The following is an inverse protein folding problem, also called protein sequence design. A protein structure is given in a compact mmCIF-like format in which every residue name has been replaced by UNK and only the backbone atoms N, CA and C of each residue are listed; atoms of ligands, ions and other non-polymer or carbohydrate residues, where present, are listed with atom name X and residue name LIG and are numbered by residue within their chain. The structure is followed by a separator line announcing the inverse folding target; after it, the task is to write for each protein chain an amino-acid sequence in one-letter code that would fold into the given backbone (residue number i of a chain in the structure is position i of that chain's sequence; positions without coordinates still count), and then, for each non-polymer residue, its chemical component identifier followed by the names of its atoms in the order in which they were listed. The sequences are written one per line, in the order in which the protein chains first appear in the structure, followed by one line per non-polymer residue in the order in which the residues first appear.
data_IF_469784572059
#
_entry.id   IF_469784572059
#
_cell.length_a   1.000
_cell.length_b   1.000
_cell.length_c   1.000
_cell.angle_alpha   90.00
_cell.angle_beta   90.00
_cell.angle_gamma   90.00
#
_symmetry.space_group_name_H-M   'P 1'
#
loop_
_entity.id
_entity.type
_entity.pdbx_description
1 polymer ?
#
# COMPACT_ATOMS: atom_id res chain seq x y z
N UNK A 1 -14.40 -15.40 -1.29
CA UNK A 1 -12.94 -14.86 -1.50
C UNK A 1 -13.04 -13.74 -2.05
N UNK A 2 -13.11 -13.54 -3.53
CA UNK A 2 -12.85 -12.37 -4.26
C UNK A 2 -14.32 -11.29 -4.21
N UNK A 3 -15.52 -11.71 -3.84
CA UNK A 3 -16.59 -11.10 -4.19
C UNK A 3 -16.40 -10.25 -2.51
N UNK A 4 -16.19 -11.24 -1.26
CA UNK A 4 -16.14 -10.85 -0.07
C UNK A 4 -14.79 -9.92 0.30
N UNK A 5 -13.77 -10.14 -0.33
CA UNK A 5 -12.24 -9.12 -0.37
C UNK A 5 -12.98 -8.20 -0.97
N UNK A 6 -13.68 -7.72 -1.79
CA UNK A 6 -13.61 -6.69 -3.02
C UNK A 6 -15.15 -5.98 -2.27
N UNK A 7 -16.22 -6.66 -1.61
CA UNK A 7 -16.83 -5.77 -0.83
C UNK A 7 -16.21 -5.26 0.53
N UNK A 8 -15.72 -6.25 1.44
CA UNK A 8 -15.23 -5.31 2.49
C UNK A 8 -14.17 -4.04 2.16
N UNK A 9 -13.15 -4.53 0.62
CA UNK A 9 -12.41 -3.17 0.34
C UNK A 9 -13.28 -2.18 0.28
N UNK A 10 -14.30 -1.88 -0.82
CA UNK A 10 -15.65 -1.31 -0.90
C UNK A 10 -15.77 0.07 0.83
N UNK A 11 -15.94 -1.26 1.94
CA UNK A 11 -16.26 -0.47 3.20
C UNK A 11 -15.27 0.35 3.69
N UNK A 12 -13.70 -0.45 3.42
CA UNK A 12 -12.88 0.31 4.17
C UNK A 12 -12.55 1.55 3.18
N UNK A 13 -12.39 1.96 2.01
CA UNK A 13 -12.21 2.79 1.46
C UNK A 13 -13.10 4.03 1.74
N UNK A 14 -14.99 3.48 1.72
CA UNK A 14 -16.21 4.31 2.32
C UNK A 14 -15.30 4.77 3.75
N UNK A 15 -14.77 4.08 4.75
CA UNK A 15 -14.27 4.17 6.26
C UNK A 15 -13.16 5.50 5.92
N UNK A 16 -12.34 4.86 5.14
CA UNK A 16 -11.07 6.08 4.62
C UNK A 16 -11.04 7.28 4.54
N UNK A 17 -12.34 7.39 3.17
CA UNK A 17 -12.98 8.50 2.56
C UNK A 17 -13.64 9.51 4.34
N UNK A 18 -14.56 8.50 5.30
CA UNK A 18 -14.82 9.49 5.59
C UNK A 18 -14.10 9.98 7.32
N UNK A 19 -13.06 9.87 6.96
CA UNK A 19 -11.69 10.13 7.97
C UNK A 19 -11.19 11.42 7.76
N UNK A 20 -11.39 11.62 5.91
CA UNK A 20 -10.92 12.77 5.01
C UNK A 20 -12.14 13.89 5.40
N UNK A 21 -13.31 13.74 6.07
CA UNK A 21 -14.46 14.58 6.09
C UNK A 21 -15.65 13.90 5.85
N UNK A 22 -16.66 14.62 6.87
CA UNK A 22 -18.34 13.70 6.78
C UNK A 22 -18.07 13.29 5.45
N UNK A 23 -18.66 14.38 4.51
CA UNK A 23 -19.36 13.94 3.43
C UNK A 23 -18.59 13.28 2.13
N UNK A 24 -17.05 13.08 2.46
CA UNK A 24 -16.08 12.78 1.80
C UNK A 24 -16.59 11.68 1.23
N UNK A 25 -16.79 10.57 1.96
CA UNK A 25 -17.53 9.10 1.46
C UNK A 25 -18.76 9.10 0.22
N UNK A 26 -19.77 9.70 0.08
CA UNK A 26 -20.82 10.34 -0.01
C UNK A 26 -20.45 10.78 -1.60
N UNK A 27 -19.77 12.11 -1.15
CA UNK A 27 -18.87 12.66 -2.65
C UNK A 27 -17.76 12.03 -3.60
N UNK A 28 -16.76 11.30 -3.46
CA UNK A 28 -15.78 10.61 -4.29
C UNK A 28 -15.96 9.38 -3.99
N UNK A 29 -16.45 8.34 -3.38
CA UNK A 29 -16.88 6.89 -3.30
C UNK A 29 -17.44 6.71 -4.97
N UNK A 30 -18.32 7.14 -5.61
CA UNK A 30 -18.93 6.81 -6.11
C UNK A 30 -18.09 7.17 -7.82
N UNK A 31 -17.71 8.64 -7.80
CA UNK A 31 -16.94 9.11 -8.83
C UNK A 31 -15.53 8.20 -9.18
N UNK A 32 -14.82 8.09 -7.90
CA UNK A 32 -13.72 7.84 -7.61
C UNK A 32 -13.09 6.47 -8.00
N UNK A 33 -13.79 5.71 -6.65
CA UNK A 33 -13.39 4.57 -6.41
C UNK A 33 -14.42 2.99 -6.92
N UNK A 34 -15.95 3.60 -7.29
CA UNK A 34 -16.77 2.79 -7.84
C UNK A 34 -16.29 1.41 -8.87
N UNK A 35 -15.25 1.90 -9.68
CA UNK A 35 -14.71 0.85 -10.99
C UNK A 35 -13.10 0.66 -10.07
N UNK A 36 -13.28 0.34 -9.04
CA UNK A 36 -12.17 0.17 -8.19
C UNK A 36 -12.00 -1.74 -8.43
N UNK A 37 -11.07 -2.85 -8.87
CA UNK A 37 -10.82 -4.21 -8.85
C UNK A 37 -10.00 -4.17 -7.75
N UNK A 38 -9.58 -5.88 -7.75
CA UNK A 38 -8.60 -6.46 -6.38
C UNK A 38 -8.20 -7.31 -7.19
N UNK A 39 -6.66 -8.06 -7.20
CA UNK A 39 -6.18 -8.99 -7.34
C UNK A 39 -5.48 -9.68 -5.95
N UNK A 40 -5.26 -10.72 -5.76
CA UNK A 40 -4.65 -11.56 -4.50
C UNK A 40 -3.59 -11.77 -4.94
N UNK A 41 -2.75 -11.76 -3.80
CA UNK A 41 -1.11 -12.86 -3.59
C UNK A 41 -0.68 -13.13 -2.35
N UNK A 42 -0.52 -14.48 -2.74
CA UNK A 42 -0.26 -15.68 -1.76
C UNK A 42 1.38 -15.77 -1.88
N UNK A 43 1.62 -15.37 -0.16
CA UNK A 43 3.25 -15.41 0.03
C UNK A 43 3.10 -16.39 0.85
N UNK A 44 4.65 -17.06 0.62
CA UNK A 44 5.00 -18.23 1.37
C UNK A 44 6.60 -17.86 1.62
N UNK A 45 7.04 -17.95 2.85
CA UNK A 45 8.18 -17.36 3.13
C UNK A 45 9.07 -18.62 3.48
N UNK A 46 10.27 -19.16 3.12
CA UNK A 46 10.74 -20.60 3.46
C UNK A 46 11.19 -20.18 4.81
N UNK A 47 11.65 -21.59 5.92
CA UNK A 47 13.02 -21.01 6.80
C UNK A 47 13.90 -20.21 6.62
N UNK A 48 14.53 -19.20 7.71
CA UNK A 48 15.64 -18.63 7.37
C UNK A 48 16.87 -19.95 7.16
N UNK A 49 16.95 -20.70 8.10
CA UNK A 49 17.72 -21.84 7.78
C UNK A 49 18.81 -21.57 9.57
N UNK A 50 19.94 -21.97 8.89
CA UNK A 50 21.46 -21.44 10.19
C UNK A 50 21.34 -20.19 9.90
N UNK A 51 21.23 -19.33 8.59
CA UNK A 51 21.38 -18.00 8.67
C UNK A 51 20.89 -17.11 9.34
N UNK A 52 20.06 -17.70 10.47
CA UNK A 52 19.87 -16.49 11.95
C UNK A 52 20.87 -16.91 13.05
N UNK A 53 21.81 -17.38 12.95
CA UNK A 53 23.20 -17.62 13.95
C UNK A 53 23.59 -16.21 14.20
N UNK A 54 24.27 -15.70 13.63
CA UNK A 54 24.42 -14.31 13.73
C UNK A 54 23.88 -12.98 13.97
N UNK A 55 22.23 -12.89 14.66
CA UNK A 55 21.78 -11.99 15.03
C UNK A 55 22.14 -10.98 14.21
N UNK A 56 21.53 -11.01 12.90
CA UNK A 56 21.56 -10.42 11.36
C UNK A 56 20.04 -10.78 11.01
N UNK A 57 19.21 -10.02 11.02
CA UNK A 57 17.43 -10.17 10.47
C UNK A 57 17.69 -10.45 8.76
N UNK A 58 17.23 -11.65 9.02
CA UNK A 58 16.90 -12.19 7.60
C UNK A 58 15.63 -11.59 6.73
N UNK A 59 15.84 -10.91 5.35
CA UNK A 59 14.67 -10.48 5.07
C UNK A 59 13.95 -11.61 4.23
N UNK A 60 12.53 -11.55 4.46
CA UNK A 60 11.77 -12.27 4.06
C UNK A 60 11.19 -11.13 2.56
N UNK A 61 10.97 -10.09 2.84
CA UNK A 61 10.34 -9.54 1.56
C UNK A 61 11.38 -7.82 1.97
N UNK A 62 11.52 -7.38 0.96
CA UNK A 62 12.15 -5.87 0.55
C UNK A 62 11.16 -4.92 1.66
N UNK A 63 11.99 -3.57 1.86
CA UNK A 63 11.53 -2.90 1.86
C UNK A 63 10.73 -2.03 0.79
N UNK A 64 9.48 -1.61 0.59
CA UNK A 64 8.83 -1.41 -0.14
C UNK A 64 7.60 -0.58 0.17
N UNK A 65 6.73 0.38 -0.61
CA UNK A 65 5.35 0.69 -0.40
C UNK A 65 4.55 -0.10 -1.59
N UNK A 66 3.20 -0.47 -1.09
CA UNK A 66 2.15 -0.89 -2.30
C UNK A 66 1.08 -0.08 -2.76
N UNK A 67 1.54 -0.69 -4.62
CA UNK A 67 0.79 0.21 -5.40
C UNK A 67 -0.71 0.40 -5.81
N UNK A 68 -1.55 -0.82 -4.53
CA UNK A 68 -2.98 -0.33 -4.49
C UNK A 68 -2.89 1.15 -4.16
N UNK A 69 -4.50 1.09 -3.89
CA UNK A 69 -5.38 1.97 -2.91
C UNK A 69 -4.97 1.52 -1.67
N UNK A 70 -5.41 0.35 -1.31
CA UNK A 70 -5.56 0.15 -0.08
C UNK A 70 -5.13 -1.91 -0.74
N UNK A 71 -4.69 -2.01 0.45
CA UNK A 71 -3.89 -3.71 0.78
C UNK A 71 -4.70 -4.03 1.99
N UNK A 72 -5.48 -4.98 2.06
CA UNK A 72 -5.73 -5.99 2.72
C UNK A 72 -5.09 -7.43 3.76
N UNK A 73 -4.23 -7.24 4.69
CA UNK A 73 -3.26 -8.57 4.89
C UNK A 73 -3.85 -9.29 6.00
N UNK A 74 -4.41 -10.81 5.59
CA UNK A 74 -4.08 -11.61 6.48
C UNK A 74 -2.86 -12.55 6.63
N UNK A 75 -2.50 -12.66 7.65
CA UNK A 75 -1.19 -13.16 8.06
C UNK A 75 -1.11 -14.21 9.27
N UNK A 76 -0.62 -14.98 8.97
CA UNK A 76 -0.12 -15.92 10.09
C UNK A 76 0.26 -15.41 11.62
N UNK A 77 0.35 -16.46 12.76
CA UNK A 77 0.58 -16.11 14.23
C UNK A 77 2.43 -15.99 14.06
N UNK A 78 2.97 -16.20 13.02
CA UNK A 78 4.39 -16.34 12.60
C UNK A 78 5.38 -14.56 13.14
N UNK A 79 4.25 -13.66 12.55
CA UNK A 79 4.40 -11.94 12.36
C UNK A 79 5.92 -11.64 12.08
N UNK A 80 6.36 -11.00 11.66
CA UNK A 80 7.60 -10.40 10.95
C UNK A 80 7.19 -9.21 9.53
N UNK A 81 6.23 -8.75 9.66
CA UNK A 81 5.44 -7.59 9.19
C UNK A 81 6.18 -6.15 9.97
N UNK A 82 6.70 -5.79 9.27
CA UNK A 82 7.59 -4.25 10.04
C UNK A 82 7.28 -3.17 8.94
N UNK A 83 6.53 -1.99 9.70
CA UNK A 83 5.70 -0.70 9.14
C UNK A 83 6.78 0.52 9.43
N UNK A 84 7.42 1.00 9.32
CA UNK A 84 8.02 2.52 8.78
C UNK A 84 7.70 3.60 9.54
N UNK A 85 7.61 4.00 10.61
CA UNK A 85 7.13 5.27 11.11
C UNK A 85 7.56 6.79 10.48
N UNK A 86 7.06 7.44 10.79
CA UNK A 86 6.92 9.05 9.98
C UNK A 86 8.95 9.56 10.84
N UNK A 87 9.24 9.11 11.76
CA UNK A 87 10.76 9.32 12.23
C UNK A 87 11.25 8.05 11.85
N UNK A 88 10.89 7.29 10.94
CA UNK A 88 11.63 6.63 10.39
C UNK A 88 12.25 5.21 10.87
N UNK A 89 11.87 4.65 11.74
CA UNK A 89 11.88 3.97 12.63
C UNK A 89 11.02 2.62 12.59
N UNK A 90 11.74 1.52 12.41
CA UNK A 90 11.40 -0.19 12.32
C UNK A 90 10.25 -0.19 13.52
N UNK A 91 8.59 -0.64 13.19
CA UNK A 91 7.19 -1.08 14.37
C UNK A 91 7.28 -2.80 13.77
N UNK A 92 6.94 -3.26 14.34
CA UNK A 92 6.60 -4.60 14.45
C UNK A 92 5.04 -4.51 13.99
N UNK A 93 4.37 -5.24 13.07
CA UNK A 93 2.86 -5.58 13.27
C UNK A 93 2.89 -6.69 14.00
N UNK A 94 2.68 -7.12 15.07
CA UNK A 94 2.41 -8.36 15.72
C UNK A 94 0.88 -8.73 15.40
N UNK A 95 0.82 -10.11 14.96
CA UNK A 95 -0.69 -11.16 14.51
C UNK A 95 -0.95 -10.85 15.79
N UNK A 96 -2.47 -10.25 15.43
CA UNK A 96 -3.69 -10.61 16.56
C UNK A 96 -4.77 -11.49 15.44
N UNK A 97 -5.37 -12.38 16.87
CA UNK A 97 -5.87 -13.56 15.96
C UNK A 97 -7.60 -12.66 16.08
N UNK A 98 -8.15 -13.14 14.20
CA UNK A 98 -9.47 -12.45 14.35
C UNK A 98 -9.31 -10.86 13.52
N UNK A 99 -7.98 -10.78 13.31
CA UNK A 99 -7.68 -8.98 12.74
C UNK A 99 -6.90 -9.15 11.39
N UNK A 100 -7.65 -8.29 10.75
CA UNK A 100 -6.74 -7.95 9.11
C UNK A 100 -6.08 -6.76 9.07
N UNK A 101 -4.21 -6.84 8.76
CA UNK A 101 -3.76 -5.52 8.59
C UNK A 101 -4.21 -4.94 7.27
N UNK A 102 -4.64 -3.75 7.60
CA UNK A 102 -4.90 -2.73 6.31
C UNK A 102 -3.76 -1.62 6.05
N UNK A 103 -3.34 -1.18 4.86
CA UNK A 103 -2.40 -0.17 4.57
C UNK A 103 -2.87 0.79 3.33
N UNK A 104 -2.34 1.72 3.61
CA UNK A 104 -2.75 2.65 2.65
C UNK A 104 -1.32 2.93 1.45
N UNK A 105 -2.09 2.45 0.26
CA UNK A 105 -1.25 2.16 -0.94
C UNK A 105 -1.11 3.60 -1.70
N UNK A 106 -0.36 3.69 -2.31
CA UNK A 106 0.79 4.92 -3.20
C UNK A 106 -0.77 5.55 -4.35
N UNK A 107 -1.64 4.79 -5.00
CA UNK A 107 -2.79 5.40 -5.82
C UNK A 107 -3.26 6.28 -4.69
N UNK A 108 -3.71 5.92 -3.44
CA UNK A 108 -4.20 6.78 -2.44
C UNK A 108 -3.87 7.94 -1.63
N UNK A 109 -2.50 7.59 -1.39
CA UNK A 109 -1.63 8.40 -1.17
C UNK A 109 -1.51 9.58 -2.22
N UNK A 110 -1.34 9.19 -3.95
CA UNK A 110 -1.66 10.45 -4.58
C UNK A 110 -2.71 10.94 -4.68
N UNK A 111 -3.91 10.29 -4.54
CA UNK A 111 -5.18 10.69 -4.64
C UNK A 111 -5.36 11.80 -3.63
N UNK A 112 -5.17 11.05 -2.62
CA UNK A 112 -5.60 12.21 -1.28
C UNK A 112 -4.59 13.48 -0.95
N UNK A 113 -3.99 14.05 -1.90
CA UNK A 113 -2.71 14.53 -1.84
C UNK A 113 -1.71 14.67 -0.95
N UNK A 114 -1.09 13.28 -0.70
CA UNK A 114 -0.15 13.32 0.44
C UNK A 114 -1.29 13.35 2.22
N UNK A 115 -2.40 13.96 2.06
CA UNK A 115 -3.19 13.60 3.20
C UNK A 115 -3.11 12.15 3.69
N UNK A 116 -3.08 10.88 3.33
CA UNK A 116 -2.92 9.22 3.41
C UNK A 116 -1.64 9.06 3.15
N UNK A 117 -0.68 8.35 4.27
CA UNK A 117 0.68 8.31 3.66
C UNK A 117 0.66 6.77 3.58
N UNK A 118 1.03 6.28 2.18
CA UNK A 118 1.57 4.80 1.90
C UNK A 118 3.11 4.93 2.57
N UNK A 119 2.75 3.89 3.78
CA UNK A 119 4.12 3.68 4.57
C UNK A 119 4.66 2.45 4.33
N UNK A 120 6.11 2.52 4.43
CA UNK A 120 7.26 1.72 4.05
C UNK A 120 7.28 0.37 5.20
N UNK A 121 7.18 -0.67 4.38
CA UNK A 121 6.79 -1.67 4.93
C UNK A 121 7.96 -2.90 4.16
N UNK A 122 7.99 -4.06 5.49
CA UNK A 122 8.97 -5.32 4.72
C UNK A 122 8.85 -6.46 5.83
N UNK A 123 9.06 -7.50 5.36
CA UNK A 123 9.24 -8.71 6.07
C UNK A 123 10.67 -9.28 6.67
N UNK A 124 10.69 -9.23 7.69
CA UNK A 124 11.43 -9.78 8.37
C UNK A 124 11.65 -11.25 9.01
N UNK A 125 12.19 -12.21 9.03
CA UNK A 125 11.78 -13.82 9.37
C UNK A 125 12.55 -13.45 10.54
N UNK A 126 12.16 -13.51 11.91
CA UNK A 126 12.64 -13.64 13.49
C UNK A 126 12.76 -15.35 14.01
N UNK A 127 11.54 -16.10 12.67
CA UNK A 127 11.84 -17.69 13.44
C UNK A 127 12.33 -18.62 12.37
N UNK A 128 12.56 -19.61 12.70
CA UNK A 128 13.45 -20.98 11.71
C UNK A 128 12.18 -21.28 11.57
N UNK A 129 10.92 -21.14 11.07
CA UNK A 129 9.72 -21.23 10.46
C UNK A 129 9.72 -20.51 9.32
N UNK A 130 8.85 -21.91 8.60
CA UNK A 130 7.68 -21.02 7.45
C UNK A 130 6.85 -20.10 7.72
N UNK A 131 6.90 -18.97 7.08
CA UNK A 131 5.40 -17.92 7.36
C UNK A 131 4.82 -17.92 6.57
N UNK A 132 3.52 -17.59 6.10
CA UNK A 132 2.68 -17.35 4.83
C UNK A 132 1.59 -16.08 6.15
N UNK A 133 1.29 -15.55 3.95
CA UNK A 133 0.48 -14.28 4.36
C UNK A 133 -0.26 -14.13 2.85
N UNK A 134 -1.81 -13.70 3.16
CA UNK A 134 -2.15 -13.24 1.84
C UNK A 134 -2.85 -12.04 1.90
N UNK A 135 -1.91 -11.53 0.55
CA UNK A 135 -2.53 -9.99 0.43
C UNK A 135 -3.23 -9.46 -0.72
N UNK A 136 -4.59 -8.91 -0.54
CA UNK A 136 -5.59 -8.59 -1.27
C UNK A 136 -5.22 -6.99 -1.53
N UNK A 137 -4.80 -6.87 -2.94
CA UNK A 137 -4.62 -5.51 -3.39
C UNK A 137 -6.07 -4.85 -4.17
N UNK A 138 -6.42 -3.79 -3.31
CA UNK A 138 -7.39 -2.56 -4.57
C UNK A 138 -7.11 -1.75 -4.93
N UNK A 139 -6.91 -1.70 -6.20
CA UNK A 139 -6.66 -0.64 -7.01
C UNK A 139 -7.88 0.28 -7.85
N UNK A 140 -7.61 1.23 -8.38
CA UNK A 140 -8.33 1.89 -9.84
C UNK A 140 -8.11 1.23 -10.62
N UNK A 141 -9.19 1.26 -11.60
CA UNK A 141 -9.42 0.28 -13.68
C UNK A 141 -8.32 1.25 -13.67
N UNK A 142 -7.42 0.86 -14.51
CA UNK A 142 -6.21 0.62 -15.68
C UNK A 142 -6.42 2.16 -16.15
N UNK A 143 -7.47 2.98 -16.95
CA UNK A 143 -7.44 4.00 -17.37
C UNK A 143 -7.61 5.43 -16.56
N UNK A 144 -7.89 5.15 -15.30
CA UNK A 144 -8.07 5.71 -14.60
C UNK A 144 -6.79 7.12 -14.81
N UNK A 145 -7.44 8.44 -15.11
CA UNK A 145 -6.41 9.17 -14.33
C UNK A 145 -6.29 9.94 -13.15
N UNK A 146 -5.25 9.65 -12.37
CA UNK A 146 -4.88 9.85 -11.03
C UNK A 146 -4.48 11.43 -10.64
N UNK A 147 -5.69 12.14 -10.10
CA UNK A 147 -5.00 13.77 -9.87
C UNK A 147 -5.97 14.09 -8.46
N UNK A 148 -5.47 14.92 -7.20
CA UNK A 148 -6.23 15.21 -6.10
C UNK A 148 -7.39 16.04 -6.67
N UNK A 149 -8.75 15.59 -5.97
CA UNK A 149 -9.52 16.89 -6.52
C UNK A 149 -9.34 17.74 -5.97
N UNK A 150 -10.25 19.42 -6.12
CA UNK A 150 -9.68 20.19 -5.84
C UNK A 150 -10.25 20.50 -4.30
N UNK A 151 -11.40 19.81 -3.59
CA UNK A 151 -11.33 20.14 -2.26
C UNK A 151 -10.32 19.01 -1.28
N UNK A 152 -10.18 18.14 -1.81
CA UNK A 152 -9.05 16.92 -1.46
C UNK A 152 -7.84 18.16 -1.17
N UNK A 153 -7.41 19.24 -1.57
CA UNK A 153 -6.36 20.07 -2.05
C UNK A 153 -6.68 21.00 -0.93
N UNK A 154 -7.75 21.20 -1.13
CA UNK A 154 -8.11 23.12 -0.33
C UNK A 154 -8.03 24.17 -0.79
N UNK A 155 -8.67 25.02 -0.54
CA UNK A 155 -8.48 26.52 -0.74
C UNK A 155 -6.97 26.94 -0.88
N UNK A 156 -6.54 27.75 -1.80
CA UNK A 156 -5.24 28.16 -2.02
C UNK A 156 -4.28 26.90 -2.12
N UNK A 157 -5.03 25.22 -1.97
CA UNK A 157 -3.56 23.91 -2.07
C UNK A 157 -2.84 24.23 -3.12
N UNK A 158 -1.94 23.60 -3.55
CA UNK A 158 -0.94 23.04 -4.12
C UNK A 158 -1.38 21.70 -4.54
N UNK A 159 -1.60 21.03 -5.44
CA UNK A 159 -1.31 19.63 -5.83
C UNK A 159 -0.21 18.71 -5.66
N UNK A 160 0.39 18.26 -5.60
CA UNK A 160 1.54 17.56 -4.99
C UNK A 160 2.31 16.64 -6.24
N UNK A 161 1.68 15.66 -6.96
CA UNK A 161 1.48 15.42 -8.27
C UNK A 161 0.93 16.01 -9.31
N UNK A 162 1.73 15.47 -10.61
CA UNK A 162 1.11 15.58 -11.82
C UNK A 162 -0.17 14.84 -12.09
N UNK A 163 -0.78 14.74 -12.90
CA UNK A 163 -2.16 13.90 -12.89
C UNK A 163 -1.04 12.80 -13.73
N UNK A 164 -1.21 11.72 -14.01
CA UNK A 164 -1.07 10.32 -14.40
C UNK A 164 -2.02 9.27 -14.48
N UNK A 165 -1.96 8.34 -15.21
CA UNK A 165 -2.70 7.01 -15.23
C UNK A 165 -2.64 6.26 -14.93
N UNK A 166 -3.15 5.25 -14.09
CA UNK A 166 -3.13 4.19 -13.26
C UNK A 166 -2.18 3.03 -13.95
N UNK A 167 -2.35 2.63 -14.88
CA UNK A 167 -1.63 1.47 -15.66
C UNK A 167 -0.41 1.64 -15.99
N UNK A 168 -0.24 3.12 -16.36
CA UNK A 168 1.17 3.58 -16.33
C UNK A 168 2.09 3.62 -15.41
N UNK A 169 1.35 3.96 -14.23
CA UNK A 169 2.37 3.95 -12.71
C UNK A 169 2.62 2.32 -12.21
N UNK A 170 1.58 1.35 -12.28
CA UNK A 170 1.67 0.31 -12.34
C UNK A 170 3.08 -0.35 -12.73
N UNK A 171 2.96 -0.17 -14.68
CA UNK A 171 3.77 -0.73 -15.58
C UNK A 171 5.29 -0.18 -14.99
N UNK A 172 5.22 1.16 -14.58
CA UNK A 172 6.81 1.77 -14.08
C UNK A 172 7.21 0.98 -12.95
N UNK A 173 6.67 1.15 -12.09
CA UNK A 173 6.58 0.09 -10.86
C UNK A 173 7.36 -1.65 -11.04
N UNK A 174 6.04 -2.42 -12.31
CA UNK A 174 6.65 -3.83 -12.25
C UNK A 174 8.05 -3.25 -12.96
N UNK A 175 7.93 -2.64 -14.12
CA UNK A 175 9.58 -2.52 -14.73
C UNK A 175 10.66 -2.27 -14.05
N UNK A 176 10.48 -1.70 -12.98
CA UNK A 176 11.50 -1.05 -12.02
C UNK A 176 12.03 -2.04 -10.75
N UNK A 177 10.81 -2.91 -10.67
CA UNK A 177 10.73 -4.55 -9.69
C UNK A 177 11.64 -5.67 -9.99
N UNK A 178 12.02 -5.60 -11.67
CA UNK A 178 12.61 -6.73 -12.15
C UNK A 178 13.93 -6.78 -11.91
N UNK A 179 14.61 -7.39 -11.27
CA UNK A 179 16.07 -7.40 -10.97
C UNK A 179 16.89 -6.71 -10.06
N UNK A 180 15.99 -5.69 -9.23
CA UNK A 180 16.66 -4.91 -7.99
C UNK A 180 15.91 -4.50 -7.06
N UNK A 181 16.22 -5.84 -6.21
CA UNK A 181 15.44 -5.98 -4.48
C UNK A 181 16.09 -4.74 -3.83
N UNK A 182 17.13 -3.86 -4.27
CA UNK A 182 17.80 -2.87 -3.75
C UNK A 182 16.72 -1.71 -4.49
N UNK A 183 15.85 -1.02 -2.94
CA UNK A 183 15.92 0.58 -2.41
C UNK A 183 15.24 1.05 -3.19
N UNK A 184 13.93 2.15 -2.60
CA UNK A 184 13.43 3.33 -2.68
C UNK A 184 13.52 3.84 -3.86
N UNK A 185 13.49 3.97 -4.72
CA UNK A 185 13.70 4.62 -6.09
C UNK A 185 12.48 4.58 -7.23
N UNK A 186 11.63 4.19 -6.78
CA UNK A 186 10.05 4.04 -7.58
C UNK A 186 8.72 4.86 -7.02
N UNK A 187 8.97 5.84 -6.58
CA UNK A 187 7.73 6.66 -5.81
C UNK A 187 6.64 6.99 -6.61
N UNK A 188 5.36 7.44 -6.07
CA UNK A 188 4.80 8.33 -7.02
C UNK A 188 5.40 9.72 -7.70
N UNK A 189 6.46 10.29 -6.77
CA UNK A 189 6.81 10.93 -6.82
C UNK A 189 7.83 11.24 -8.34
N UNK A 190 8.79 10.10 -8.20
CA UNK A 190 9.48 9.79 -9.08
C UNK A 190 8.85 9.62 -10.72
N UNK A 191 7.58 9.10 -10.80
CA UNK A 191 6.94 9.11 -11.51
C UNK A 191 6.00 10.40 -12.41
N UNK A 192 5.50 10.50 -11.51
CA UNK A 192 4.31 11.99 -12.17
C UNK A 192 5.40 13.30 -11.46
N UNK A 193 6.11 13.39 -10.89
CA UNK A 193 7.34 14.53 -10.45
C UNK A 193 6.75 15.01 -9.30
N UNK A 194 6.93 16.23 -8.85
CA UNK A 194 6.66 17.02 -7.98
C UNK A 194 6.45 18.28 -8.15
N UNK A 195 5.26 18.96 -8.20
CA UNK A 195 4.36 20.38 -8.69
C UNK A 195 4.92 21.00 -7.80
N UNK A 196 5.55 21.17 -6.19
CA UNK A 196 5.76 22.08 -5.56
C UNK A 196 7.50 22.23 -5.74
N UNK A 197 7.90 23.13 -6.67
CA UNK A 197 9.25 23.32 -6.93
C UNK A 197 8.63 25.14 -6.72
#
# INVERSE_FOLDING_TARGET
MGTEMSELSRRIVKAVLMSMGEDSAEKFYESDFSNCHGYLRINSYSPPGSSTVDGKEVEGLGMHTDMSCVTIVCQDEIGGLQVRSREGKWMDINPCADTLVVNVGDLMHAWSNGRLRSSEHRVVLKRNVSRFSVAFFWCFEDEKVISSPDEVVGEGGARIYNPFVCREYLKFRESSERGKFDKVGFTVKDFAGDLKQ
#
